data_IF_065677422425
#
_entry.id   IF_065677422425
#
_cell.length_a   1.000
_cell.length_b   1.000
_cell.length_c   1.000
_cell.angle_alpha   90.00
_cell.angle_beta   90.00
_cell.angle_gamma   90.00
#
_symmetry.space_group_name_H-M   'P 1'
#
loop_
_entity.id
_entity.type
_entity.pdbx_description
1 polymer ?
#
# COMPACT_ATOMS: atom_id res chain seq x y z
N UNK A 1 14.42 3.38 8.50
CA UNK A 1 14.68 2.01 8.65
C UNK A 1 13.92 1.45 7.84
N UNK A 2 14.10 0.36 6.95
CA UNK A 2 13.35 -0.21 5.73
C UNK A 2 12.32 -0.66 6.01
N UNK A 3 11.79 -0.83 5.19
CA UNK A 3 10.27 -2.41 5.21
C UNK A 3 10.51 -3.50 4.51
N UNK A 4 10.38 -5.09 5.39
CA UNK A 4 10.28 -6.22 5.59
C UNK A 4 9.00 -6.93 5.09
N UNK A 5 8.69 -7.40 4.71
CA UNK A 5 7.39 -8.18 4.76
C UNK A 5 8.05 -9.87 4.73
N UNK A 6 7.55 -9.93 5.63
CA UNK A 6 7.40 -11.62 6.28
C UNK A 6 6.43 -12.71 5.59
N UNK A 7 6.30 -13.64 5.62
CA UNK A 7 5.17 -14.88 5.17
C UNK A 7 5.42 -15.62 6.49
N UNK A 8 4.57 -16.04 7.06
CA UNK A 8 4.26 -16.83 8.35
C UNK A 8 3.24 -18.23 7.50
N UNK A 9 3.71 -19.24 7.62
CA UNK A 9 3.09 -20.84 6.78
C UNK A 9 1.65 -20.60 8.24
N UNK A 10 1.22 -20.22 9.39
CA UNK A 10 0.17 -19.86 9.92
C UNK A 10 0.20 -18.72 10.84
N UNK A 11 -1.03 -17.88 10.66
CA UNK A 11 -1.50 -16.63 10.94
C UNK A 11 -1.18 -16.91 12.94
N UNK A 12 -1.87 -17.87 13.29
CA UNK A 12 -1.61 -18.20 14.72
C UNK A 12 -0.12 -18.30 15.57
N UNK A 13 0.90 -18.45 14.27
CA UNK A 13 1.89 -18.24 14.63
C UNK A 13 2.81 -16.48 14.49
N UNK A 14 2.21 -15.78 14.36
CA UNK A 14 2.83 -14.59 13.89
C UNK A 14 2.60 -13.71 14.99
N UNK A 15 1.09 -13.86 15.75
CA UNK A 15 1.48 -12.93 16.80
C UNK A 15 2.40 -13.67 17.87
N UNK A 16 3.29 -11.76 17.91
CA UNK A 16 4.64 -12.06 18.80
C UNK A 16 5.87 -12.89 18.37
N UNK A 17 5.64 -12.84 16.76
CA UNK A 17 7.21 -13.66 16.52
C UNK A 17 7.97 -12.63 15.80
N UNK A 18 9.26 -12.87 15.60
CA UNK A 18 9.94 -12.50 14.82
C UNK A 18 9.99 -12.03 13.48
N UNK A 19 10.89 -11.43 12.60
CA UNK A 19 10.85 -11.65 11.32
C UNK A 19 11.56 -12.68 11.21
N UNK A 20 12.66 -13.15 11.89
CA UNK A 20 13.44 -14.05 11.60
C UNK A 20 12.45 -15.80 11.47
N UNK A 21 11.36 -15.94 12.13
CA UNK A 21 10.68 -16.49 12.17
C UNK A 21 9.64 -16.94 11.21
N UNK A 22 9.87 -16.03 10.08
CA UNK A 22 8.98 -15.49 8.41
C UNK A 22 9.83 -16.04 7.69
N UNK A 23 9.27 -16.39 6.40
CA UNK A 23 10.08 -16.49 5.08
C UNK A 23 9.92 -15.06 4.81
N UNK A 24 11.37 -14.60 4.47
CA UNK A 24 11.21 -13.03 3.90
C UNK A 24 10.82 -13.22 2.45
N UNK A 25 9.84 -12.66 2.25
CA UNK A 25 8.72 -12.13 0.67
C UNK A 25 9.72 -11.29 0.24
N UNK A 26 9.48 -10.03 0.51
CA UNK A 26 10.42 -8.59 0.06
C UNK A 26 10.73 -7.51 1.00
N UNK A 27 12.01 -7.03 0.60
CA UNK A 27 12.34 -5.95 1.42
C UNK A 27 12.78 -4.78 0.75
N UNK A 28 12.57 -3.56 0.96
CA UNK A 28 13.18 -2.25 0.38
C UNK A 28 13.79 -1.80 1.60
N UNK A 29 15.40 -0.99 1.34
CA UNK A 29 15.74 -0.28 2.12
C UNK A 29 15.64 1.07 2.16
N UNK A 30 14.69 1.59 0.78
CA UNK A 30 14.43 3.15 1.18
C UNK A 30 13.53 3.27 2.73
N UNK A 31 13.55 4.49 2.81
CA UNK A 31 12.68 5.20 4.45
C UNK A 31 11.25 4.73 4.33
N UNK A 32 10.38 5.00 5.04
CA UNK A 32 9.03 4.20 4.80
C UNK A 32 7.82 4.97 4.44
N UNK A 33 8.15 6.31 4.15
CA UNK A 33 7.74 7.67 4.24
C UNK A 33 8.05 7.78 2.51
N UNK A 34 9.43 7.35 2.24
CA UNK A 34 9.51 7.17 0.12
C UNK A 34 8.60 6.03 -0.01
N UNK A 35 9.19 5.26 0.20
CA UNK A 35 8.00 3.74 -0.30
C UNK A 35 6.53 4.23 -0.15
N UNK A 36 6.02 4.78 1.18
CA UNK A 36 4.91 4.45 1.02
C UNK A 36 4.17 5.39 -0.31
N UNK A 37 5.00 6.84 -0.24
CA UNK A 37 4.76 7.48 -1.39
C UNK A 37 4.46 7.14 -2.48
N UNK A 38 5.61 6.37 -2.84
CA UNK A 38 5.80 5.81 -4.08
C UNK A 38 4.95 4.63 -4.37
N UNK A 39 4.56 3.79 -3.66
CA UNK A 39 3.10 3.14 -3.88
C UNK A 39 1.89 3.73 -4.26
N UNK A 40 1.63 4.70 -3.38
CA UNK A 40 0.30 5.63 -3.00
C UNK A 40 0.37 6.65 -4.85
N UNK A 41 1.58 6.72 -5.05
CA UNK A 41 1.40 7.44 -6.52
C UNK A 41 0.93 6.59 -7.64
N UNK A 42 1.51 5.29 -7.30
CA UNK A 42 1.10 4.49 -8.53
C UNK A 42 0.16 3.82 -8.29
N UNK A 43 -0.50 3.49 -6.80
CA UNK A 43 -1.92 3.48 -7.26
C UNK A 43 -2.82 4.08 -7.98
N UNK A 44 -2.70 5.61 -7.50
CA UNK A 44 -3.25 6.66 -7.95
C UNK A 44 -3.20 6.87 -9.25
N UNK A 45 -2.33 6.18 -9.70
CA UNK A 45 -1.79 6.03 -11.37
C UNK A 45 -2.69 5.00 -12.36
N UNK A 46 -2.81 4.05 -11.36
CA UNK A 46 -3.87 2.94 -11.69
C UNK A 46 -5.09 3.25 -11.85
N UNK A 47 -5.44 4.05 -10.38
CA UNK A 47 -7.15 4.46 -10.54
C UNK A 47 -7.27 5.35 -11.50
N UNK A 48 -6.54 6.20 -11.88
CA UNK A 48 -6.77 7.53 -13.08
C UNK A 48 -6.88 6.40 -13.92
N UNK A 49 -5.65 5.55 -14.51
CA UNK A 49 -5.98 4.63 -15.65
C UNK A 49 -6.98 3.78 -15.45
N UNK A 50 -7.50 3.30 -14.79
CA UNK A 50 -9.16 2.79 -14.77
C UNK A 50 -10.62 3.39 -14.84
N UNK A 51 -10.04 4.31 -14.79
CA UNK A 51 -11.53 5.87 -14.67
C UNK A 51 -11.14 6.03 -15.88
N UNK A 52 -10.29 6.37 -16.95
CA UNK A 52 -10.41 6.28 -18.29
C UNK A 52 -10.38 5.39 -18.98
N UNK A 53 -10.38 4.47 -18.70
CA UNK A 53 -10.50 3.05 -19.23
C UNK A 53 -12.03 2.21 -19.28
N UNK A 54 -13.07 2.75 -19.18
CA UNK A 54 -14.45 2.26 -18.60
C UNK A 54 -14.81 0.93 -19.28
N UNK A 55 -14.31 0.47 -20.20
CA UNK A 55 -14.32 -0.91 -20.59
C UNK A 55 -13.67 -2.09 -20.74
N UNK A 56 -12.69 -2.23 -19.69
CA UNK A 56 -11.99 -3.41 -19.44
C UNK A 56 -12.54 -4.42 -18.23
N UNK A 57 -13.52 -5.62 -19.43
CA UNK A 57 -14.29 -6.72 -18.66
C UNK A 57 -13.23 -7.34 -16.97
N UNK A 58 -12.02 -7.21 -16.79
CA UNK A 58 -11.09 -7.54 -16.12
C UNK A 58 -10.90 -6.97 -14.64
N UNK A 59 -11.67 -5.31 -14.59
CA UNK A 59 -11.70 -4.90 -13.58
C UNK A 59 -13.28 -5.08 -12.44
N UNK A 60 -14.34 -5.75 -13.45
CA UNK A 60 -15.35 -6.19 -12.43
C UNK A 60 -14.58 -7.47 -11.87
N UNK A 61 -13.85 -8.22 -11.62
CA UNK A 61 -13.50 -9.68 -10.91
C UNK A 61 -12.76 -9.10 -9.90
N UNK A 62 -11.84 -7.56 -10.32
CA UNK A 62 -10.96 -7.18 -8.77
C UNK A 62 -10.94 -6.21 -9.45
N UNK A 63 -12.20 -5.49 -8.34
CA UNK A 63 -12.29 -3.95 -8.38
C UNK A 63 -10.99 -3.10 -7.44
N UNK A 64 -10.71 -2.33 -7.71
CA UNK A 64 -9.50 -1.09 -7.43
C UNK A 64 -9.95 -1.17 -6.00
N UNK A 65 -9.23 -1.12 -4.79
CA UNK A 65 -9.22 -0.71 -3.67
C UNK A 65 -9.10 0.58 -3.28
N UNK A 66 -10.16 1.55 -3.80
CA UNK A 66 -10.21 3.24 -4.04
C UNK A 66 -10.41 3.43 -2.20
N UNK A 67 -11.22 2.97 -1.72
CA UNK A 67 -11.19 3.26 -0.13
C UNK A 67 -9.76 2.82 0.96
N UNK A 68 -9.13 1.93 0.60
CA UNK A 68 -7.83 1.09 1.23
C UNK A 68 -6.79 2.43 0.49
N UNK A 69 -7.27 2.75 -0.51
CA UNK A 69 -6.00 3.67 -0.67
C UNK A 69 -6.05 5.08 -0.35
N UNK A 70 -7.04 5.68 0.08
CA UNK A 70 -7.76 6.80 0.99
C UNK A 70 -7.19 6.55 2.23
N UNK A 71 -7.50 5.16 3.02
CA UNK A 71 -6.83 5.07 4.00
C UNK A 71 -5.53 5.11 5.00
N UNK A 72 -4.68 4.67 3.35
CA UNK A 72 -3.26 4.44 3.45
C UNK A 72 -2.68 6.26 3.23
N UNK A 73 -3.65 6.81 2.62
CA UNK A 73 -2.97 8.02 2.71
C UNK A 73 -3.20 9.08 3.78
N UNK A 74 -4.36 8.72 4.35
CA UNK A 74 -4.46 9.15 5.87
C UNK A 74 -3.35 8.77 6.74
N UNK A 75 -3.15 7.94 7.01
CA UNK A 75 -2.04 6.88 7.82
C UNK A 75 -0.81 7.40 7.12
N UNK A 76 -0.50 7.92 5.54
CA UNK A 76 0.87 8.23 5.25
C UNK A 76 1.00 10.15 5.74
N UNK A 77 -0.25 10.72 5.73
CA UNK A 77 -0.28 12.24 6.87
C UNK A 77 0.26 12.14 7.89
N UNK A 78 -0.59 11.06 8.47
CA UNK A 78 -0.42 11.16 10.29
C UNK A 78 1.28 10.47 10.64
N UNK A 79 1.39 9.89 10.14
CA UNK A 79 2.37 8.98 10.59
C UNK A 79 3.64 9.09 9.68
N UNK A 80 4.08 9.82 8.65
CA UNK A 80 5.33 9.80 8.14
C UNK A 80 5.77 11.35 7.67
N UNK A 81 4.69 12.44 8.83
CA UNK A 81 4.92 13.65 8.42
C UNK A 81 5.29 14.42 7.11
N UNK A 82 4.11 13.49 6.11
CA UNK A 82 4.43 14.39 4.85
C UNK A 82 3.92 15.43 4.69
N UNK A 83 5.02 16.89 3.82
CA UNK A 83 4.22 17.71 4.06
C UNK A 83 3.51 18.40 2.60
N UNK A 84 3.39 17.33 1.86
CA UNK A 84 2.83 17.49 0.78
C UNK A 84 1.10 17.13 0.89
N UNK A 85 0.24 17.82 0.00
CA UNK A 85 -1.14 18.17 0.29
C UNK A 85 -1.10 16.69 -0.30
N UNK A 86 -2.04 15.45 0.01
CA UNK A 86 -2.67 14.51 -0.52
C UNK A 86 -4.17 15.51 -0.76
N UNK A 87 -4.48 15.20 -2.16
CA UNK A 87 -6.31 15.41 -1.90
C UNK A 87 -6.83 14.08 -1.32
N UNK A 88 -7.16 14.57 -0.60
CA UNK A 88 -8.20 13.90 0.84
C UNK A 88 -9.62 14.20 -0.14
N UNK A 89 -9.86 14.77 -1.24
CA UNK A 89 -11.60 14.55 -1.24
C UNK A 89 -11.77 13.66 -2.75
N UNK A 90 -10.09 13.20 -2.91
CA UNK A 90 -10.70 11.75 -4.29
C UNK A 90 -10.88 10.91 -3.26
N UNK A 91 -11.83 10.11 -3.77
CA UNK A 91 -11.25 8.37 -3.50
C UNK A 91 -10.39 7.32 -2.89
#
# INVERSE_FOLDING_TARGET
MGISIYEFPHMAASVGASGDDGTLMWRTTEPRSVFARAVMEAAQSVLQRIGKASHQTTSRRHPFPAATLQDLRRLHLRDDKCSRQHDLSLP
#
